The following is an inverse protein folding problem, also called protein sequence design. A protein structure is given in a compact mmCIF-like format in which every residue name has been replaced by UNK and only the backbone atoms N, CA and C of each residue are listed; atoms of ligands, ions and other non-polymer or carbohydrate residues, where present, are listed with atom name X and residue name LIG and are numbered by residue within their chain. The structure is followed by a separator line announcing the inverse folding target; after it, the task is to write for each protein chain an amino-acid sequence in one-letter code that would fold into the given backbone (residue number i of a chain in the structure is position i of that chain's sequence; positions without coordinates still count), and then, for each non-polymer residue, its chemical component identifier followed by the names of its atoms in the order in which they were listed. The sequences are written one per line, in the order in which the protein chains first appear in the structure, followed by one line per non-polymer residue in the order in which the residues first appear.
data_IF_155676452302
#
_entry.id   IF_155676452302
#
_cell.length_a   1.000
_cell.length_b   1.000
_cell.length_c   1.000
_cell.angle_alpha   90.00
_cell.angle_beta   90.00
_cell.angle_gamma   90.00
#
_symmetry.space_group_name_H-M   'P 1'
#
loop_
_entity.id
_entity.type
_entity.pdbx_description
1 polymer ?
#
# COMPACT_ATOMS: atom_id res chain seq x y z
N UNK A 1 5.26 -2.10 16.35
CA UNK A 1 3.83 -1.64 16.32
C UNK A 1 2.99 -0.61 16.91
N UNK A 2 3.63 -0.08 18.54
CA UNK A 2 3.29 0.84 19.03
C UNK A 2 3.39 1.94 18.97
N UNK A 3 4.52 2.37 17.91
CA UNK A 3 4.91 3.59 17.67
C UNK A 3 3.22 4.78 16.75
N UNK A 4 3.04 3.78 15.53
CA UNK A 4 2.22 4.08 15.15
C UNK A 4 0.74 4.26 15.67
N UNK A 5 0.43 3.52 16.51
CA UNK A 5 -0.67 3.96 17.22
C UNK A 5 -0.55 5.22 18.49
N UNK A 6 0.42 5.42 18.71
CA UNK A 6 0.43 6.68 19.22
C UNK A 6 0.75 7.98 18.01
N UNK A 7 1.16 8.06 16.89
CA UNK A 7 1.01 8.42 16.02
C UNK A 7 -0.27 9.06 15.56
N UNK A 8 -1.02 7.87 15.24
CA UNK A 8 -2.71 7.89 15.22
C UNK A 8 -3.58 8.11 15.78
N UNK A 9 -3.21 8.04 17.38
CA UNK A 9 -3.96 8.78 18.47
C UNK A 9 -3.36 10.11 18.63
N UNK A 10 -2.07 10.72 18.70
CA UNK A 10 -1.98 12.09 18.58
C UNK A 10 -2.96 13.11 16.64
N UNK A 11 -2.89 12.66 16.05
CA UNK A 11 -3.07 13.19 14.74
C UNK A 11 -4.84 13.14 14.91
N UNK A 12 -5.76 11.73 15.56
CA UNK A 12 -6.62 11.94 15.94
C UNK A 12 -7.52 12.78 17.17
N UNK A 13 -6.40 12.83 18.18
CA UNK A 13 -6.76 14.41 19.05
C UNK A 13 -6.87 15.49 18.45
N UNK A 14 -5.32 16.09 17.71
CA UNK A 14 -5.35 17.25 17.04
C UNK A 14 -6.77 17.61 16.40
N UNK A 15 -6.89 16.55 15.62
CA UNK A 15 -8.56 16.29 14.93
C UNK A 15 -9.27 16.82 15.31
N UNK A 16 -9.96 16.46 16.23
CA UNK A 16 -10.89 16.91 17.41
C UNK A 16 -10.79 18.06 18.10
N UNK A 17 -9.67 18.71 18.60
CA UNK A 17 -9.49 19.89 18.74
C UNK A 17 -9.92 21.09 17.94
N UNK A 18 -8.80 20.81 16.62
CA UNK A 18 -9.18 21.44 15.59
C UNK A 18 -10.82 21.98 15.32
N UNK A 19 -11.19 20.50 15.62
CA UNK A 19 -13.11 21.28 15.09
C UNK A 19 -14.11 21.80 16.15
N UNK A 20 -13.37 21.23 17.47
CA UNK A 20 -13.99 22.62 18.71
C UNK A 20 -13.55 23.68 18.93
N UNK A 21 -12.16 23.59 18.70
CA UNK A 21 -11.77 25.45 18.44
C UNK A 21 -12.70 26.19 17.40
N UNK A 22 -12.32 25.40 16.20
CA UNK A 22 -12.73 26.03 14.58
C UNK A 22 -14.20 25.33 14.16
N UNK A 23 -15.18 25.61 15.32
CA UNK A 23 -16.50 25.12 14.63
C UNK A 23 -17.24 25.94 13.50
N UNK A 24 -16.46 26.99 13.38
CA UNK A 24 -16.66 27.95 12.26
C UNK A 24 -16.96 27.54 10.89
N UNK A 25 -18.14 27.47 10.05
CA UNK A 25 -17.92 26.59 9.01
C UNK A 25 -17.45 27.12 8.15
N UNK A 26 -16.88 26.64 7.27
CA UNK A 26 -16.02 27.27 6.35
C UNK A 26 -16.44 27.36 5.08
N UNK A 27 -16.64 28.39 3.53
CA UNK A 27 -16.05 28.15 2.47
C UNK A 27 -15.74 27.70 1.83
N UNK A 28 -15.86 26.39 1.13
CA UNK A 28 -15.75 25.67 -0.10
C UNK A 28 -16.18 26.23 -1.14
N UNK A 29 -14.64 26.34 -2.11
CA UNK A 29 -14.66 26.66 -3.41
C UNK A 29 -14.18 25.93 -4.35
N UNK A 30 -14.48 25.06 -5.19
CA UNK A 30 -13.99 24.10 -5.72
C UNK A 30 -14.39 24.32 -7.16
N UNK A 31 -13.61 24.18 -8.14
CA UNK A 31 -13.83 24.82 -10.06
C UNK A 31 -15.20 25.42 -9.81
N UNK A 32 -16.00 25.34 -9.78
CA UNK A 32 -17.17 26.08 -9.91
C UNK A 32 -18.27 26.20 -8.91
N UNK A 33 -18.29 24.79 -8.37
CA UNK A 33 -18.99 24.54 -6.78
C UNK A 33 -18.42 25.26 -5.91
N UNK A 34 -19.49 26.11 -5.09
CA UNK A 34 -19.27 26.89 -3.48
C UNK A 34 -20.45 25.89 -3.26
N UNK A 35 -20.15 26.03 -1.55
CA UNK A 35 -20.62 24.86 -0.24
C UNK A 35 -20.04 26.38 0.58
N UNK A 36 -20.77 27.44 0.92
CA UNK A 36 -20.94 28.08 2.09
C UNK A 36 -20.74 28.09 3.32
N UNK A 37 -21.02 27.03 3.90
CA UNK A 37 -21.33 26.56 5.39
C UNK A 37 -20.62 24.93 5.16
N UNK A 38 -19.82 24.51 4.82
CA UNK A 38 -19.22 23.33 5.29
C UNK A 38 -18.58 23.17 6.45
N UNK A 39 -19.07 22.34 7.65
CA UNK A 39 -18.23 21.92 9.15
C UNK A 39 -16.70 21.44 8.72
N UNK A 40 -15.63 21.78 9.62
CA UNK A 40 -14.48 21.48 8.81
C UNK A 40 -14.05 20.12 9.02
N UNK A 41 -15.09 19.70 10.17
CA UNK A 41 -15.11 17.80 10.23
C UNK A 41 -15.06 17.27 9.17
N UNK A 42 -16.43 17.88 8.24
CA UNK A 42 -16.40 17.13 6.84
C UNK A 42 -15.52 17.10 6.14
N UNK A 43 -14.69 18.06 5.95
CA UNK A 43 -13.86 18.42 4.75
C UNK A 43 -12.22 16.76 5.18
N UNK A 44 -11.97 17.33 7.10
CA UNK A 44 -11.24 16.42 7.14
C UNK A 44 -11.66 14.89 6.66
N UNK A 45 -12.77 14.38 7.26
CA UNK A 45 -13.21 13.31 7.27
C UNK A 45 -13.07 12.19 5.28
N UNK A 46 -13.47 13.64 4.50
CA UNK A 46 -12.88 13.68 3.45
C UNK A 46 -11.59 13.16 2.94
N UNK A 47 -10.72 14.22 3.49
CA UNK A 47 -9.54 14.45 3.34
C UNK A 47 -8.74 12.68 3.62
N UNK A 48 -9.01 12.67 5.23
CA UNK A 48 -8.59 11.15 5.86
C UNK A 48 -8.49 9.76 4.85
N UNK A 49 -9.98 9.76 4.36
CA UNK A 49 -11.21 8.49 3.78
C UNK A 49 -10.26 8.52 2.47
N UNK A 50 -10.27 9.68 1.60
CA UNK A 50 -9.13 9.85 0.50
C UNK A 50 -7.60 9.36 0.69
N UNK A 51 -7.25 10.07 1.50
CA UNK A 51 -5.78 9.03 1.64
C UNK A 51 -5.85 7.81 2.09
N UNK A 52 -6.40 7.04 2.74
CA UNK A 52 -6.65 5.22 3.27
C UNK A 52 -7.19 5.10 1.84
N UNK A 53 -7.98 5.09 0.59
CA UNK A 53 -8.64 4.59 -0.44
C UNK A 53 -7.03 4.75 -1.31
N UNK A 54 -6.49 6.04 -1.31
CA UNK A 54 -4.91 5.99 -2.30
C UNK A 54 -3.76 5.09 -1.19
N UNK A 55 -3.54 5.28 -0.43
CA UNK A 55 -3.04 4.22 0.09
C UNK A 55 -3.02 2.70 0.39
N UNK A 56 -4.49 2.26 0.19
CA UNK A 56 -4.68 1.09 -0.18
C UNK A 56 -4.78 0.30 -1.96
N UNK A 57 -5.03 1.09 -2.66
CA UNK A 57 -4.95 1.22 -4.08
C UNK A 57 -2.56 1.06 -4.57
N UNK A 58 -2.69 1.97 -3.42
CA UNK A 58 -0.91 1.93 -3.85
C UNK A 58 -0.38 0.60 -3.17
N UNK A 59 -1.02 0.08 -1.94
CA UNK A 59 -0.44 -1.32 -1.02
C UNK A 59 -1.15 -2.46 -2.32
N UNK A 60 -2.33 -2.71 -3.01
CA UNK A 60 -2.78 -3.64 -3.97
C UNK A 60 -1.48 -3.52 -5.06
N UNK A 61 -1.50 -2.48 -6.01
CA UNK A 61 -0.15 -2.56 -6.98
C UNK A 61 0.96 -2.89 -6.22
N UNK A 62 1.69 -2.32 -5.32
CA UNK A 62 3.36 -3.39 -4.30
C UNK A 62 2.54 -5.02 -4.50
N UNK A 63 1.52 -5.10 -3.76
CA UNK A 63 1.32 -6.87 -3.72
C UNK A 63 1.28 -7.53 -4.60
N UNK A 64 0.93 -7.19 -6.14
CA UNK A 64 0.96 -7.80 -7.24
C UNK A 64 2.24 -7.93 -7.68
N UNK A 65 3.03 -6.81 -7.66
CA UNK A 65 4.65 -7.35 -7.97
C UNK A 65 5.04 -8.08 -7.23
N UNK A 66 5.04 -7.98 -6.28
CA UNK A 66 5.77 -8.98 -4.96
C UNK A 66 4.88 -10.44 -5.14
N UNK A 67 3.65 -11.18 -5.69
CA UNK A 67 3.69 -11.79 -6.15
C UNK A 67 4.23 -12.43 -6.94
N UNK A 68 4.15 -11.88 -8.09
CA UNK A 68 5.10 -11.97 -9.24
C UNK A 68 7.01 -12.34 -9.15
N UNK A 69 7.20 -11.81 -8.14
CA UNK A 69 8.40 -11.63 -7.70
C UNK A 69 8.43 -13.14 -7.21
N UNK A 70 8.00 -13.31 -6.39
CA UNK A 70 7.57 -15.13 -5.36
C UNK A 70 7.62 -15.85 -6.01
N UNK A 71 6.40 -15.87 -7.66
CA UNK A 71 6.20 -17.09 -8.48
C UNK A 71 7.61 -17.00 -9.33
N UNK A 72 8.88 -15.96 -9.59
CA UNK A 72 9.78 -15.71 -10.43
C UNK A 72 10.40 -17.26 -9.54
N UNK A 73 11.07 -16.60 -7.95
CA UNK A 73 11.59 -17.04 -7.31
C UNK A 73 11.40 -18.23 -6.89
N UNK A 74 9.76 -19.01 -7.12
CA UNK A 74 10.02 -20.69 -7.19
C UNK A 74 10.39 -21.38 -8.02
N UNK A 75 9.91 -20.94 -8.78
CA UNK A 75 10.91 -21.42 -10.35
C UNK A 75 12.21 -21.88 -10.76
N UNK A 76 12.99 -20.70 -9.79
CA UNK A 76 14.37 -20.18 -10.06
C UNK A 76 14.93 -21.58 -9.28
N UNK A 77 14.46 -22.01 -7.83
CA UNK A 77 14.09 -22.82 -7.04
C UNK A 77 14.26 -23.93 -7.26
N UNK A 78 13.44 -24.19 -8.49
CA UNK A 78 12.49 -25.55 -8.97
C UNK A 78 13.73 -25.99 -9.76
N UNK A 79 13.95 -25.00 -11.00
CA UNK A 79 15.44 -24.95 -11.55
C UNK A 79 16.44 -25.87 -11.27
N UNK A 80 16.90 -24.86 -9.95
CA UNK A 80 18.13 -25.25 -9.12
C UNK A 80 18.25 -26.75 -8.74
N UNK A 81 16.66 -27.05 -8.43
CA UNK A 81 16.44 -28.59 -7.84
C UNK A 81 16.62 -29.76 -9.15
N UNK A 82 16.17 -29.27 -10.22
CA UNK A 82 16.69 -30.09 -10.74
C UNK A 82 18.06 -30.69 -11.07
N UNK A 83 18.44 -31.65 -11.36
CA UNK A 83 19.71 -32.26 -11.65
C UNK A 83 19.99 -31.88 -13.28
N UNK A 84 21.28 -31.43 -13.84
CA UNK A 84 21.45 -31.04 -14.62
C UNK A 84 21.38 -32.35 -15.63
N UNK A 85 20.93 -32.22 -16.89
CA UNK A 85 20.49 -33.26 -17.71
C UNK A 85 21.69 -34.27 -18.20
N UNK A 86 21.56 -35.13 -17.38
CA UNK A 86 23.23 -36.28 -17.67
C UNK A 86 23.37 -35.86 -19.47
N UNK A 87 24.36 -34.97 -19.91
CA UNK A 87 24.79 -35.08 -21.29
C UNK A 87 24.61 -36.44 -21.92
N UNK A 88 23.92 -36.92 -22.60
CA UNK A 88 24.26 -38.16 -23.29
C UNK A 88 25.93 -38.36 -23.87
N UNK A 89 26.84 -37.69 -23.58
CA UNK A 89 28.11 -37.87 -23.76
C UNK A 89 28.87 -38.21 -22.51
N UNK A 90 28.20 -38.10 -20.98
CA UNK A 90 28.85 -38.73 -20.28
C UNK A 90 28.70 -40.54 -20.19
N UNK A 91 27.94 -40.98 -20.73
CA UNK A 91 27.49 -42.54 -20.82
C UNK A 91 28.90 -43.25 -21.33
N UNK A 92 29.42 -42.51 -22.55
CA UNK A 92 30.37 -43.07 -23.69
C UNK A 92 31.46 -43.91 -23.05
N UNK A 93 32.26 -43.03 -22.10
CA UNK A 93 33.69 -43.12 -20.90
C UNK A 93 33.29 -43.63 -20.18
N UNK A 94 32.61 -44.76 -19.59
CA UNK A 94 32.37 -45.85 -18.93
C UNK A 94 32.40 -47.33 -19.58
N UNK A 95 32.55 -47.10 -20.80
CA UNK A 95 32.48 -48.74 -21.15
C UNK A 95 32.77 -49.02 -22.33
N UNK A 96 34.91 -48.69 -22.33
CA UNK A 96 36.14 -48.66 -21.90
C UNK A 96 37.18 -49.43 -20.84
#
# INVERSE_FOLDING_TARGET
MSRHLIVTLLVALALVVLTVQNPNPVAVQFLSWEAQQVPVIVIVLISLSSGVIIASFLGLIKQSKLKSKIRLQQRMIEDLKQPPPVSPDDEEDSSQ
#
